data_IF_735605003570
#
_entry.id   IF_735605003570
#
_cell.length_a   1.000
_cell.length_b   1.000
_cell.length_c   1.000
_cell.angle_alpha   90.00
_cell.angle_beta   90.00
_cell.angle_gamma   90.00
#
_symmetry.space_group_name_H-M   'P 1'
#
loop_
_entity.id
_entity.type
_entity.pdbx_description
1 polymer ?
#
# COMPACT_ATOMS: atom_id res chain seq x y z
N UNK A 1 28.48 -48.12 22.43
CA UNK A 1 27.80 -46.92 22.86
C UNK A 1 27.94 -45.62 21.39
N UNK A 2 29.63 -45.39 21.33
CA UNK A 2 29.59 -44.07 20.87
C UNK A 2 30.17 -44.08 19.14
N UNK A 3 29.87 -45.31 18.41
CA UNK A 3 30.36 -45.14 17.31
C UNK A 3 29.10 -45.53 16.69
N UNK A 4 28.09 -45.78 17.15
CA UNK A 4 26.35 -45.66 16.40
C UNK A 4 25.93 -43.82 16.19
N UNK A 5 26.35 -43.56 16.91
CA UNK A 5 26.44 -41.93 17.28
C UNK A 5 26.47 -40.95 15.52
N UNK A 6 28.00 -41.44 15.33
CA UNK A 6 28.56 -40.83 14.56
C UNK A 6 28.34 -41.24 13.20
N UNK A 7 27.74 -42.21 12.94
CA UNK A 7 27.08 -42.76 11.69
C UNK A 7 25.80 -42.04 11.41
N UNK A 8 24.70 -41.88 12.52
CA UNK A 8 23.40 -41.61 12.14
C UNK A 8 23.60 -40.08 11.94
N UNK A 9 24.78 -38.90 12.37
CA UNK A 9 25.18 -37.68 12.10
C UNK A 9 25.67 -37.84 10.97
N UNK A 10 26.92 -38.60 10.06
CA UNK A 10 26.82 -38.53 8.73
C UNK A 10 26.01 -39.05 7.94
N UNK A 11 24.91 -39.64 7.92
CA UNK A 11 23.87 -40.39 7.28
C UNK A 11 23.07 -39.01 6.78
N UNK A 12 22.60 -38.18 8.43
CA UNK A 12 22.01 -36.96 8.19
C UNK A 12 22.47 -35.43 7.33
N UNK A 13 24.12 -35.56 7.35
CA UNK A 13 24.82 -34.22 7.05
C UNK A 13 24.69 -34.71 5.38
N UNK A 14 24.47 -36.26 4.75
CA UNK A 14 24.49 -36.50 3.25
C UNK A 14 23.30 -36.14 2.70
N UNK A 15 22.33 -36.72 3.49
CA UNK A 15 20.73 -36.30 2.94
C UNK A 15 20.48 -35.11 3.00
N UNK A 16 20.99 -34.23 4.00
CA UNK A 16 20.80 -32.64 3.68
C UNK A 16 21.96 -31.87 3.03
N UNK A 17 23.05 -32.22 2.54
CA UNK A 17 23.58 -31.92 1.38
C UNK A 17 23.17 -32.31 -0.04
N UNK A 18 22.74 -33.82 -0.30
CA UNK A 18 22.05 -34.47 -1.10
C UNK A 18 20.65 -33.07 -1.72
N UNK A 19 19.95 -33.61 -0.60
CA UNK A 19 18.63 -31.83 -0.63
C UNK A 19 18.99 -30.34 -1.01
N UNK A 20 20.30 -30.10 -0.32
CA UNK A 20 20.64 -29.30 -0.88
C UNK A 20 20.77 -28.90 -2.05
N UNK A 21 21.49 -29.67 -3.06
CA UNK A 21 21.95 -29.54 -4.12
C UNK A 21 21.09 -29.74 -4.74
N UNK A 22 19.40 -30.37 -5.07
CA UNK A 22 18.56 -30.70 -5.57
C UNK A 22 17.71 -28.91 -5.33
N UNK A 23 17.75 -28.47 -4.39
CA UNK A 23 17.28 -27.36 -3.70
C UNK A 23 17.98 -26.03 -4.71
N UNK A 24 19.44 -26.45 -4.67
CA UNK A 24 19.94 -25.65 -5.39
C UNK A 24 19.57 -25.46 -6.89
N UNK A 25 19.68 -26.10 -7.42
CA UNK A 25 18.77 -26.16 -8.89
C UNK A 25 17.59 -26.22 -9.37
N UNK A 26 16.50 -26.33 -8.60
CA UNK A 26 15.20 -25.39 -8.87
C UNK A 26 15.33 -24.26 -8.29
N UNK A 27 16.07 -23.57 -7.18
CA UNK A 27 16.60 -22.30 -6.86
C UNK A 27 16.93 -21.42 -8.08
N UNK A 28 17.93 -21.88 -9.46
CA UNK A 28 18.42 -20.95 -10.15
C UNK A 28 17.22 -20.69 -11.08
N UNK A 29 16.18 -21.19 -11.42
CA UNK A 29 14.82 -20.83 -12.00
C UNK A 29 14.09 -19.84 -11.58
N UNK A 30 14.48 -19.13 -11.30
CA UNK A 30 14.06 -17.71 -10.93
C UNK A 30 13.31 -16.79 -11.70
N UNK A 31 12.19 -16.48 -11.43
CA UNK A 31 11.35 -15.43 -12.29
C UNK A 31 11.83 -14.00 -11.90
N UNK A 32 12.07 -13.11 -12.80
CA UNK A 32 12.30 -11.84 -12.34
C UNK A 32 11.22 -10.96 -13.01
N UNK A 33 11.31 -9.94 -12.01
CA UNK A 33 10.47 -9.12 -12.79
C UNK A 33 11.28 -7.53 -12.22
N UNK A 34 10.59 -6.59 -12.82
CA UNK A 34 11.51 -5.15 -12.53
C UNK A 34 10.58 -3.64 -12.72
N UNK A 35 11.03 -2.89 -12.47
CA UNK A 35 10.22 -1.23 -12.51
C UNK A 35 11.48 -0.64 -12.30
N UNK A 36 11.91 0.10 -13.35
CA UNK A 36 12.62 1.74 -13.32
C UNK A 36 11.52 2.88 -13.03
N UNK A 37 11.60 3.20 -12.28
CA UNK A 37 11.31 4.90 -12.15
C UNK A 37 12.19 6.03 -12.06
N UNK A 38 11.52 6.97 -12.91
CA UNK A 38 12.40 8.29 -12.78
C UNK A 38 11.19 9.80 -12.06
N UNK A 39 11.09 10.19 -10.78
CA UNK A 39 10.24 10.74 -9.64
C UNK A 39 10.73 12.23 -9.77
N UNK A 40 10.19 13.03 -10.20
CA UNK A 40 10.00 14.96 -9.56
C UNK A 40 9.43 14.94 -8.63
N UNK A 41 9.79 15.65 -7.55
CA UNK A 41 8.67 16.06 -6.95
C UNK A 41 8.94 18.07 -6.58
N UNK A 42 8.00 19.01 -6.79
CA UNK A 42 8.14 20.05 -6.24
C UNK A 42 7.44 20.31 -5.24
N UNK A 43 7.72 20.81 -3.97
CA UNK A 43 6.68 21.43 -3.05
C UNK A 43 7.20 23.07 -2.82
N UNK A 44 6.11 23.96 -3.31
CA UNK A 44 5.76 25.18 -2.55
C UNK A 44 5.22 25.67 -1.43
N UNK A 45 5.49 25.87 -0.40
CA UNK A 45 5.24 25.97 0.62
C UNK A 45 4.05 27.61 0.82
N UNK A 46 3.41 27.41 1.94
CA UNK A 46 2.28 29.33 2.11
C UNK A 46 3.35 30.17 1.90
N UNK A 47 4.75 30.04 2.03
CA UNK A 47 5.87 31.60 1.90
C UNK A 47 6.22 31.64 0.73
N UNK A 48 5.57 30.82 -0.31
CA UNK A 48 6.54 30.24 -1.55
C UNK A 48 7.70 30.31 -1.59
N UNK A 49 8.19 29.83 -1.03
CA UNK A 49 9.43 28.78 -0.77
C UNK A 49 9.81 27.80 -1.59
N UNK A 50 10.52 27.52 -2.25
CA UNK A 50 10.30 26.13 -3.24
C UNK A 50 11.42 25.14 -2.80
N UNK A 51 11.28 23.79 -2.57
CA UNK A 51 11.89 22.91 -2.80
C UNK A 51 11.71 21.71 -3.79
N UNK A 52 12.67 21.09 -4.09
CA UNK A 52 12.36 19.82 -5.30
C UNK A 52 13.63 19.00 -5.69
N UNK A 53 12.84 17.64 -6.07
CA UNK A 53 13.86 16.62 -5.80
C UNK A 53 13.70 15.87 -7.12
N UNK A 54 14.80 15.33 -7.72
CA UNK A 54 14.27 14.70 -8.90
C UNK A 54 15.25 12.90 -8.38
N UNK A 55 14.57 12.13 -8.46
CA UNK A 55 15.03 11.07 -8.51
C UNK A 55 15.11 9.77 -9.35
N UNK A 56 15.73 9.10 -9.40
CA UNK A 56 16.18 7.46 -9.92
C UNK A 56 16.30 6.15 -9.34
N UNK A 57 15.01 5.58 -9.35
CA UNK A 57 15.12 4.09 -8.45
C UNK A 57 14.09 3.32 -9.32
N UNK A 58 13.36 2.44 -8.38
CA UNK A 58 12.66 1.30 -8.64
C UNK A 58 13.10 -0.11 -8.10
N UNK A 59 12.52 -0.98 -8.26
CA UNK A 59 12.55 -2.08 -7.64
C UNK A 59 13.12 -3.80 -8.80
N UNK A 60 13.85 -4.36 -8.22
CA UNK A 60 13.76 -5.83 -8.90
C UNK A 60 13.32 -6.85 -8.17
N UNK A 61 12.52 -7.54 -8.39
CA UNK A 61 11.85 -8.26 -7.46
C UNK A 61 12.55 -10.38 -8.12
N UNK A 62 12.49 -11.12 -7.50
CA UNK A 62 12.93 -12.52 -7.55
C UNK A 62 11.98 -13.47 -7.25
N UNK A 63 11.48 -14.64 -7.89
CA UNK A 63 10.33 -15.38 -7.01
C UNK A 63 11.57 -16.90 -7.75
N UNK A 64 11.05 -17.61 -7.03
CA UNK A 64 11.52 -19.27 -7.05
C UNK A 64 10.17 -19.79 -8.00
N UNK A 65 10.79 -20.76 -8.67
CA UNK A 65 9.50 -22.03 -8.96
C UNK A 65 9.13 -22.54 -7.27
N UNK A 66 8.00 -22.94 -7.20
CA UNK A 66 7.14 -23.75 -5.72
C UNK A 66 8.56 -25.09 -5.81
N UNK A 67 9.28 -25.11 -4.83
CA UNK A 67 9.45 -26.27 -4.27
C UNK A 67 9.08 -26.85 -2.98
N UNK A 68 8.92 -27.84 -3.35
CA UNK A 68 7.98 -28.89 -2.61
C UNK A 68 6.53 -28.14 -2.14
N UNK A 69 6.47 -27.03 -2.76
CA UNK A 69 4.66 -26.77 -2.39
C UNK A 69 5.03 -25.22 -1.72
N UNK A 70 6.52 -24.80 -1.61
CA UNK A 70 6.83 -23.01 -0.95
C UNK A 70 7.53 -22.38 -2.09
N UNK A 71 6.89 -21.16 -2.43
CA UNK A 71 8.01 -20.12 -2.87
C UNK A 71 8.78 -18.93 -1.66
N UNK A 72 9.66 -18.82 -2.70
CA UNK A 72 11.04 -18.08 -1.94
C UNK A 72 10.54 -16.37 -3.00
N UNK A 73 10.07 -15.64 -2.61
CA UNK A 73 10.28 -14.19 -3.26
C UNK A 73 11.29 -12.87 -2.33
N UNK A 74 11.95 -11.93 -2.78
CA UNK A 74 12.64 -11.05 -2.85
C UNK A 74 12.49 -9.71 -3.55
N UNK A 75 12.30 -8.63 -3.11
CA UNK A 75 12.26 -7.52 -3.76
C UNK A 75 13.54 -6.53 -3.34
N UNK A 76 13.98 -6.15 -4.21
CA UNK A 76 15.07 -5.00 -4.10
C UNK A 76 14.52 -3.10 -4.34
N UNK A 77 14.26 -2.68 -3.35
CA UNK A 77 14.15 -1.26 -4.20
C UNK A 77 14.46 -0.34 -3.61
N UNK A 78 15.35 0.70 -4.50
CA UNK A 78 15.89 1.72 -4.09
C UNK A 78 15.40 3.59 -4.58
N UNK A 79 15.94 4.03 -4.19
CA UNK A 79 15.74 5.64 -4.81
C UNK A 79 17.21 6.34 -4.42
N UNK A 80 17.46 6.86 -5.50
CA UNK A 80 18.73 7.62 -5.72
C UNK A 80 18.39 8.77 -6.11
N UNK A 81 18.36 10.30 -5.24
CA UNK A 81 18.70 11.63 -5.75
C UNK A 81 19.64 12.14 -6.68
N UNK A 82 19.13 12.34 -7.62
CA UNK A 82 20.16 13.01 -8.86
C UNK A 82 20.08 14.67 -8.28
N UNK A 83 19.43 15.39 -7.82
CA UNK A 83 19.27 16.25 -7.52
C UNK A 83 18.19 17.05 -6.20
N UNK A 84 18.47 17.75 -5.49
CA UNK A 84 18.07 18.46 -4.48
C UNK A 84 18.02 17.53 -3.46
N UNK A 85 19.31 16.96 -2.99
CA UNK A 85 19.54 16.30 -1.73
C UNK A 85 19.48 16.79 -0.36
N UNK A 86 18.96 17.77 -0.35
CA UNK A 86 18.54 18.66 0.89
C UNK A 86 17.03 19.20 1.23
N UNK A 87 16.36 19.03 0.41
CA UNK A 87 15.40 18.68 0.54
C UNK A 87 14.39 18.07 1.32
N UNK A 88 13.46 18.02 2.54
CA UNK A 88 12.58 17.31 3.18
C UNK A 88 11.51 16.53 1.80
N UNK A 89 11.52 15.32 1.53
CA UNK A 89 10.91 14.51 0.20
C UNK A 89 10.37 12.98 0.37
N UNK A 90 9.36 12.74 0.29
CA UNK A 90 8.71 11.55 0.19
C UNK A 90 9.42 10.74 -0.66
N UNK A 91 10.07 11.44 -1.20
CA UNK A 91 11.32 10.55 -2.27
C UNK A 91 12.46 9.62 -1.35
N UNK A 92 13.18 10.55 -0.65
CA UNK A 92 14.22 10.36 -0.34
C UNK A 92 14.15 9.75 1.66
N UNK A 93 15.14 9.43 2.57
CA UNK A 93 15.17 8.67 3.96
C UNK A 93 15.09 9.72 4.67
N UNK A 94 14.86 9.03 6.16
CA UNK A 94 14.19 10.41 7.14
C UNK A 94 15.43 10.99 7.58
N UNK A 95 16.75 11.56 6.57
CA UNK A 95 17.48 12.26 6.97
C UNK A 95 17.98 13.07 5.31
N UNK A 96 17.03 13.15 4.43
CA UNK A 96 17.11 13.30 3.35
C UNK A 96 18.02 13.20 2.21
N UNK A 97 17.82 11.55 2.08
CA UNK A 97 19.09 10.73 1.59
C UNK A 97 18.47 10.17 0.61
N UNK A 98 19.52 9.48 -0.52
CA UNK A 98 18.98 8.10 -1.03
C UNK A 98 19.57 6.82 -0.58
N UNK A 99 17.99 5.79 -0.65
CA UNK A 99 18.23 5.22 -0.04
C UNK A 99 17.71 3.63 -0.29
N UNK A 100 17.89 2.74 -0.07
CA UNK A 100 17.77 1.13 -0.93
C UNK A 100 17.02 0.26 0.59
N UNK A 101 16.60 -0.76 0.37
CA UNK A 101 15.75 -1.70 1.03
C UNK A 101 15.37 -2.74 0.35
N UNK A 102 15.73 -4.22 1.23
CA UNK A 102 14.76 -5.31 1.09
C UNK A 102 13.74 -5.28 1.10
N UNK A 103 12.50 -4.42 0.92
CA UNK A 103 11.69 -4.76 0.74
C UNK A 103 10.47 -5.65 1.05
N UNK A 104 10.53 -6.58 0.49
CA UNK A 104 10.06 -7.70 0.59
C UNK A 104 11.66 -9.00 0.40
N UNK A 105 11.06 -10.09 1.63
CA UNK A 105 11.83 -11.18 1.36
C UNK A 105 10.88 -12.38 2.24
N UNK A 106 10.27 -13.06 1.65
CA UNK A 106 9.21 -13.88 2.36
C UNK A 106 9.48 -15.56 2.03
N UNK A 107 9.04 -16.56 2.78
CA UNK A 107 8.11 -17.84 2.28
C UNK A 107 6.84 -17.78 2.13
N UNK A 108 6.43 -18.05 0.77
CA UNK A 108 4.80 -18.56 0.75
C UNK A 108 4.47 -20.23 0.24
N UNK A 109 3.81 -20.50 0.94
CA UNK A 109 2.51 -21.71 0.28
C UNK A 109 2.09 -21.49 0.18
N UNK A 110 0.79 -22.15 -1.08
CA UNK A 110 -0.57 -22.36 -1.34
C UNK A 110 -0.77 -23.94 -1.07
N UNK A 111 -2.13 -24.06 -0.47
CA UNK A 111 -2.98 -24.87 -0.33
C UNK A 111 -3.96 -24.79 -0.66
N UNK A 112 -4.61 -25.40 -1.99
CA UNK A 112 -5.79 -25.72 -2.07
C UNK A 112 -6.48 -23.80 -2.24
N UNK A 113 -7.13 -23.51 -1.49
CA UNK A 113 -7.59 -22.07 -1.79
C UNK A 113 -6.92 -21.09 -0.68
N UNK A 114 -6.01 -21.60 -0.01
CA UNK A 114 -5.46 -20.69 0.99
C UNK A 114 -3.89 -20.70 1.40
N UNK A 115 -3.74 -19.16 0.77
CA UNK A 115 -1.76 -19.03 0.95
C UNK A 115 -1.80 -18.79 2.40
N UNK A 116 -0.32 -18.50 2.72
CA UNK A 116 0.16 -18.33 4.04
C UNK A 116 1.41 -17.41 3.34
N UNK A 117 1.56 -16.57 3.92
CA UNK A 117 2.89 -15.70 3.34
C UNK A 117 3.74 -15.36 4.92
N UNK A 118 4.76 -15.45 5.44
CA UNK A 118 5.70 -15.22 6.15
C UNK A 118 6.71 -14.26 6.30
N UNK A 119 6.92 -13.22 6.43
CA UNK A 119 8.44 -12.15 6.34
C UNK A 119 7.55 -11.20 5.60
N UNK A 120 8.85 -10.26 4.55
CA UNK A 120 8.68 -9.20 4.52
C UNK A 120 7.91 -9.30 3.29
N UNK A 121 6.44 -7.88 3.17
CA UNK A 121 5.75 -8.41 1.89
C UNK A 121 5.18 -6.88 1.69
N UNK A 122 4.45 -6.45 -0.10
CA UNK A 122 3.26 -6.01 -0.11
C UNK A 122 2.01 -6.19 0.74
N UNK A 123 1.32 -5.91 1.22
CA UNK A 123 0.26 -5.90 2.16
C UNK A 123 -0.79 -4.95 1.98
N UNK A 124 -2.37 -5.27 1.28
CA UNK A 124 -2.92 -4.51 1.42
C UNK A 124 -4.50 -4.63 2.52
N UNK A 125 -4.82 -4.03 3.15
CA UNK A 125 -6.10 -4.05 3.80
C UNK A 125 -6.16 -2.43 4.38
N UNK A 126 -8.01 -2.19 4.54
CA UNK A 126 -7.88 -0.60 4.82
C UNK A 126 -7.29 0.22 5.54
N UNK A 127 -6.89 -0.58 7.05
CA UNK A 127 -5.50 0.90 7.83
C UNK A 127 -4.34 0.39 7.56
N UNK A 128 -3.88 -1.10 6.29
CA UNK A 128 -2.23 -1.40 6.33
C UNK A 128 -2.35 -1.72 4.78
N UNK A 129 -1.67 -0.53 4.29
CA UNK A 129 -1.66 -0.71 2.53
C UNK A 129 -0.32 -0.04 1.76
N UNK A 130 0.00 -0.73 0.84
CA UNK A 130 1.01 -0.41 -0.06
C UNK A 130 1.81 1.35 -0.15
N UNK A 131 0.36 1.89 -0.39
CA UNK A 131 0.48 3.56 -0.86
C UNK A 131 1.56 4.31 -1.32
N UNK A 132 1.58 3.75 -2.92
CA UNK A 132 3.02 3.45 -3.82
C UNK A 132 2.60 5.05 -4.66
N UNK A 133 2.91 6.43 -3.40
CA UNK A 133 2.63 7.58 -3.61
C UNK A 133 4.00 8.48 -3.98
N UNK A 134 5.43 7.52 -3.35
CA UNK A 134 6.54 7.92 -3.88
C UNK A 134 7.21 6.92 -4.79
N UNK A 135 8.48 6.88 -4.10
CA UNK A 135 9.88 5.98 -4.97
C UNK A 135 9.61 4.57 -4.63
N UNK A 136 9.02 4.34 -3.31
CA UNK A 136 9.16 3.14 -2.33
C UNK A 136 7.95 3.19 -1.61
N UNK A 137 7.03 2.18 -1.80
CA UNK A 137 5.82 1.83 -1.66
C UNK A 137 6.02 1.36 0.12
N UNK A 138 4.71 1.40 1.01
CA UNK A 138 4.96 0.71 1.88
C UNK A 138 4.66 -0.92 2.38
N UNK A 139 5.87 -1.45 2.79
CA UNK A 139 5.95 -3.16 2.99
C UNK A 139 5.97 -3.40 4.53
N UNK A 140 5.57 -4.59 5.06
CA UNK A 140 5.44 -4.95 6.01
C UNK A 140 5.90 -6.09 6.38
N UNK A 141 6.66 -6.32 7.73
CA UNK A 141 7.22 -7.90 8.14
C UNK A 141 6.23 -8.19 8.95
N UNK A 142 5.90 -9.73 8.87
CA UNK A 142 5.10 -9.94 9.55
C UNK A 142 4.27 -11.61 8.77
N UNK A 143 3.46 -11.63 9.25
CA UNK A 143 2.76 -13.73 8.93
C UNK A 143 0.94 -12.79 8.31
N UNK A 144 0.85 -13.55 7.19
CA UNK A 144 -0.23 -13.47 6.56
C UNK A 144 -1.10 -14.36 6.06
N UNK A 145 -2.01 -15.09 6.30
CA UNK A 145 -3.24 -15.71 5.61
C UNK A 145 -4.61 -15.13 4.80
N UNK A 146 -4.51 -16.13 3.70
CA UNK A 146 -5.98 -16.04 2.90
C UNK A 146 -6.72 -16.48 2.56
N UNK A 147 -7.74 -16.87 2.59
CA UNK A 147 -8.44 -18.27 2.65
C UNK A 147 -9.66 -18.07 1.91
N UNK A 148 -9.74 -18.73 0.87
CA UNK A 148 -11.40 -18.53 -0.13
C UNK A 148 -11.69 -19.77 -0.23
N UNK A 149 -12.20 -20.48 0.70
CA UNK A 149 -12.52 -22.42 1.31
C UNK A 149 -14.10 -21.99 1.40
N UNK A 150 -14.23 -20.85 1.70
CA UNK A 150 -15.67 -20.61 2.27
C UNK A 150 -16.39 -19.33 0.30
N UNK A 151 -17.19 -19.96 -0.07
CA UNK A 151 -18.05 -19.72 -1.38
C UNK A 151 -17.90 -17.72 -0.97
N UNK A 152 -17.78 -17.12 -2.31
CA UNK A 152 -17.75 -15.93 -2.67
C UNK A 152 -17.32 -15.10 -1.06
N UNK A 153 -16.44 -15.74 -0.64
CA UNK A 153 -16.05 -14.96 0.95
C UNK A 153 -14.31 -15.27 0.80
N UNK A 154 -13.58 -13.63 0.69
CA UNK A 154 -12.06 -14.01 1.11
C UNK A 154 -11.75 -13.74 2.55
N UNK A 155 -11.26 -14.54 3.66
CA UNK A 155 -10.86 -14.50 5.06
C UNK A 155 -9.60 -14.27 4.93
N UNK A 156 -8.97 -12.94 5.59
CA UNK A 156 -7.61 -12.35 5.54
C UNK A 156 -7.04 -12.11 7.14
N UNK A 157 -6.37 -13.31 7.55
CA UNK A 157 -5.92 -12.96 8.69
C UNK A 157 -4.31 -12.51 9.10
N UNK A 158 -3.93 -11.87 9.66
CA UNK A 158 -2.35 -11.28 9.93
C UNK A 158 -1.71 -10.88 11.37
N UNK A 159 -0.65 -11.21 11.61
CA UNK A 159 0.10 -10.67 12.60
C UNK A 159 1.18 -9.56 11.52
N UNK A 160 1.56 -8.37 11.98
CA UNK A 160 2.22 -7.35 11.23
C UNK A 160 2.93 -7.15 12.39
N UNK A 161 4.43 -7.09 12.51
CA UNK A 161 5.26 -6.98 13.37
C UNK A 161 5.91 -4.99 13.20
N UNK A 162 6.47 -5.15 11.93
CA UNK A 162 6.83 -3.97 11.57
C UNK A 162 6.74 -3.29 10.26
N UNK A 163 7.17 -2.39 9.56
CA UNK A 163 6.58 -1.67 8.33
C UNK A 163 7.70 -0.80 7.91
N UNK A 164 8.30 -0.54 7.19
CA UNK A 164 9.01 0.09 5.95
C UNK A 164 8.32 0.98 4.42
N UNK A 165 8.60 2.12 4.03
CA UNK A 165 8.34 2.69 3.05
C UNK A 165 8.11 4.11 3.51
N UNK A 166 7.32 4.88 2.56
CA UNK A 166 6.78 6.11 2.05
C UNK A 166 6.75 7.03 3.81
N UNK A 167 5.52 6.11 3.71
CA UNK A 167 4.54 6.65 5.24
C UNK A 167 5.46 6.51 6.53
N UNK A 168 6.42 4.70 6.58
CA UNK A 168 6.91 4.82 7.91
C UNK A 168 7.78 5.75 8.49
N UNK A 169 8.00 5.87 9.85
CA UNK A 169 8.94 7.26 10.33
C UNK A 169 10.00 7.29 10.14
N UNK A 170 10.36 6.12 9.46
CA UNK A 170 11.93 5.58 9.14
C UNK A 170 11.41 4.83 7.65
N UNK A 171 11.64 5.04 6.31
CA UNK A 171 11.19 4.86 5.63
C UNK A 171 12.44 3.57 4.89
N UNK A 172 13.54 4.04 4.98
CA UNK A 172 14.74 3.61 4.52
C UNK A 172 15.34 2.28 5.73
N UNK A 173 14.07 1.66 6.11
CA UNK A 173 14.48 0.35 7.38
C UNK A 173 13.10 -0.02 8.10
N UNK A 174 12.89 -0.97 8.43
CA UNK A 174 11.67 -1.25 8.91
C UNK A 174 11.57 -1.03 10.34
N UNK A 175 10.43 -0.47 10.80
CA UNK A 175 10.32 0.14 12.20
C UNK A 175 8.75 -0.89 12.91
N UNK A 176 8.94 -0.91 14.36
CA UNK A 176 7.59 -1.32 14.63
C UNK A 176 6.57 -0.75 14.46
N UNK A 177 5.15 -1.49 14.04
CA UNK A 177 4.12 -0.95 13.46
C UNK A 177 3.39 0.02 14.66
N UNK A 178 4.08 0.05 16.05
CA UNK A 178 3.46 1.01 17.55
C UNK A 178 4.88 0.93 17.97
N UNK A 179 4.43 2.08 18.77
CA UNK A 179 6.04 2.60 19.58
C UNK A 179 6.17 1.26 21.20
N UNK A 180 5.34 0.19 21.06
CA UNK A 180 5.46 -1.04 21.27
C UNK A 180 6.21 -1.85 20.68
N UNK A 181 6.67 -3.12 21.45
CA UNK A 181 7.17 -4.08 20.83
C UNK A 181 6.15 -5.02 20.13
N UNK A 182 4.76 -4.98 20.66
CA UNK A 182 3.88 -5.86 20.38
C UNK A 182 3.49 -5.17 18.78
N UNK A 183 3.16 -6.39 17.93
CA UNK A 183 2.70 -5.92 16.39
C UNK A 183 0.86 -5.68 15.97
N UNK A 184 0.09 -5.77 15.15
CA UNK A 184 -0.52 -5.18 14.83
C UNK A 184 -1.68 -6.58 14.51
N UNK A 185 -2.64 -7.45 14.95
CA UNK A 185 -3.46 -8.63 14.49
C UNK A 185 -4.37 -8.07 13.70
N UNK A 186 -5.10 -8.52 12.83
CA UNK A 186 -6.18 -8.54 12.14
C UNK A 186 -7.22 -9.55 11.63
N UNK A 187 -8.06 -9.13 11.33
CA UNK A 187 -8.68 -10.28 10.78
C UNK A 187 -10.04 -9.77 9.61
N UNK A 188 -9.96 -9.59 8.45
CA UNK A 188 -10.60 -9.13 7.57
C UNK A 188 -11.67 -10.49 6.64
N UNK A 189 -12.54 -9.71 6.50
CA UNK A 189 -13.70 -10.71 5.69
C UNK A 189 -14.33 -9.95 4.67
N UNK A 190 -14.10 -10.32 3.40
CA UNK A 190 -14.72 -9.61 2.09
C UNK A 190 -15.77 -10.98 1.63
N UNK A 191 -16.89 -10.51 1.48
CA UNK A 191 -17.93 -10.94 1.25
C UNK A 191 -18.55 -10.70 -0.56
N UNK A 192 -18.91 -11.53 -1.25
CA UNK A 192 -19.42 -11.02 -2.74
C UNK A 192 -20.37 -12.13 -3.68
N UNK A 193 -21.03 -12.79 -2.52
CA UNK A 193 -21.74 -13.46 -2.83
C UNK A 193 -23.25 -13.19 -3.03
N UNK A 194 -23.89 -11.33 -2.88
CA UNK A 194 -24.61 -10.65 -3.78
C UNK A 194 -24.36 -10.33 -4.67
N UNK A 195 -25.33 -10.00 -5.50
CA UNK A 195 -25.55 -9.79 -7.01
C UNK A 195 -24.65 -8.00 -7.02
N UNK A 196 -23.78 -7.58 -7.51
CA UNK A 196 -23.47 -6.42 -7.32
C UNK A 196 -22.74 -5.49 -6.17
N UNK A 197 -22.59 -6.76 -5.32
CA UNK A 197 -22.17 -5.86 -4.04
C UNK A 197 -21.43 -6.89 -3.48
N UNK A 198 -20.61 -5.81 -3.28
CA UNK A 198 -19.00 -6.19 -2.22
C UNK A 198 -19.38 -5.84 -0.27
N UNK A 199 -19.10 -6.77 0.23
CA UNK A 199 -19.26 -6.20 1.68
C UNK A 199 -17.53 -6.44 2.42
N UNK A 200 -17.12 -5.68 3.37
CA UNK A 200 -16.02 -5.74 3.90
C UNK A 200 -16.64 -5.52 5.25
N UNK A 201 -15.92 -6.60 6.38
CA UNK A 201 -15.24 -6.20 7.76
C UNK A 201 -14.10 -6.60 8.40
N UNK A 202 -13.19 -5.75 8.75
CA UNK A 202 -11.82 -5.71 9.48
C UNK A 202 -12.26 -5.09 10.77
N UNK A 203 -11.22 -6.07 11.46
CA UNK A 203 -10.80 -5.51 12.73
C UNK A 203 -9.34 -6.04 13.15
N UNK A 204 -8.70 -4.81 13.79
CA UNK A 204 -7.61 -4.63 14.15
C UNK A 204 -6.96 -4.42 15.46
N UNK A 205 -6.70 -5.46 16.11
CA UNK A 205 -5.79 -5.13 17.82
C UNK A 205 -4.11 -4.84 17.75
N UNK A 206 -4.63 -3.61 18.19
CA UNK A 206 -3.42 -2.87 18.86
C UNK A 206 -2.88 -3.09 20.00
N UNK A 207 -2.09 -2.66 20.55
CA UNK A 207 -1.48 -2.76 22.37
C UNK A 207 -2.29 -1.94 23.15
N UNK A 208 -3.24 -0.73 22.50
CA UNK A 208 -4.29 -0.25 23.55
C UNK A 208 -5.70 0.13 23.25
N UNK A 209 -5.44 -0.18 21.69
CA UNK A 209 -7.11 0.16 21.24
C UNK A 209 -7.45 -1.34 20.44
N UNK A 210 -8.47 -1.45 19.75
CA UNK A 210 -9.24 -1.81 18.66
C UNK A 210 -9.97 -1.42 17.62
N UNK A 211 -9.73 -1.52 16.69
CA UNK A 211 -10.19 -0.34 15.26
C UNK A 211 -10.99 -1.43 14.61
N UNK A 212 -12.27 -0.88 13.87
CA UNK A 212 -12.54 -1.36 13.32
C UNK A 212 -13.00 -1.13 11.75
N UNK A 213 -13.34 -1.32 10.14
CA UNK A 213 -13.72 -0.92 9.38
C UNK A 213 -14.80 -1.84 9.03
N UNK A 214 -16.18 -1.54 8.55
CA UNK A 214 -17.14 -1.53 7.95
C UNK A 214 -17.06 -1.28 5.99
N UNK A 215 -17.85 -1.69 5.28
CA UNK A 215 -17.66 -1.42 4.03
C UNK A 215 -18.79 -2.05 3.40
N UNK A 216 -19.68 -1.46 2.42
CA UNK A 216 -20.35 -2.18 1.75
C UNK A 216 -20.67 -1.08 0.30
N UNK A 217 -20.63 -2.32 -0.72
CA UNK A 217 -20.59 -1.56 -1.84
C UNK A 217 -21.63 -1.69 -2.91
N UNK A 218 -22.01 -1.08 -3.71
CA UNK A 218 -22.74 -1.39 -4.94
C UNK A 218 -22.61 -1.31 -6.17
N UNK A 219 -22.28 -1.81 -7.49
CA UNK A 219 -21.83 -1.83 -8.73
C UNK A 219 -22.54 -1.97 -9.72
N UNK A 220 -23.74 -1.40 -10.47
CA UNK A 220 -24.17 -1.47 -12.00
C UNK A 220 -24.15 -0.27 -12.86
N UNK A 221 -24.20 -0.68 -14.08
CA UNK A 221 -24.88 0.18 -15.04
C UNK A 221 -24.09 1.11 -15.12
N UNK A 222 -23.04 1.50 -14.83
CA UNK A 222 -21.82 2.61 -14.45
C UNK A 222 -22.34 3.39 -13.40
N UNK A 223 -23.20 3.25 -12.30
CA UNK A 223 -23.44 3.47 -10.68
C UNK A 223 -22.74 2.58 -10.49
N UNK A 224 -22.00 3.22 -9.39
CA UNK A 224 -21.28 2.61 -7.89
C UNK A 224 -21.97 3.25 -6.73
N UNK A 225 -22.19 3.17 -5.66
CA UNK A 225 -22.35 3.63 -4.63
C UNK A 225 -21.72 2.95 -3.47
N UNK A 226 -21.15 3.54 -2.23
CA UNK A 226 -20.60 3.05 -1.17
C UNK A 226 -20.51 3.39 0.25
N UNK A 227 -20.81 2.90 1.27
CA UNK A 227 -20.93 3.23 2.42
C UNK A 227 -19.44 2.97 3.02
N UNK A 228 -18.93 3.27 4.34
CA UNK A 228 -18.20 2.99 5.09
C UNK A 228 -18.67 3.41 6.61
N UNK A 229 -18.07 2.42 7.37
CA UNK A 229 -17.62 2.77 8.76
C UNK A 229 -16.78 2.53 9.35
N UNK A 230 -15.90 3.34 10.18
CA UNK A 230 -14.68 3.48 11.19
C UNK A 230 -14.84 3.47 12.54
N UNK A 231 -14.01 2.60 13.76
CA UNK A 231 -14.43 3.01 15.03
C UNK A 231 -12.55 2.50 15.51
N UNK A 232 -12.05 3.41 15.69
CA UNK A 232 -10.51 3.61 16.80
C UNK A 232 -10.54 3.36 18.19
N UNK A 233 -11.84 3.08 18.57
CA UNK A 233 -11.47 3.16 19.97
C UNK A 233 -12.49 4.07 20.97
N UNK A 234 -12.89 4.18 21.73
CA UNK A 234 -13.24 5.22 22.86
C UNK A 234 -13.78 6.47 22.11
N UNK A 235 -15.20 6.56 21.50
CA UNK A 235 -15.50 7.61 20.57
C UNK A 235 -14.95 7.76 19.24
N UNK A 236 -13.89 7.57 18.92
CA UNK A 236 -13.42 7.60 17.60
C UNK A 236 -13.64 7.10 16.54
N UNK A 237 -14.68 7.75 15.74
CA UNK A 237 -15.65 7.13 14.58
C UNK A 237 -15.44 7.96 13.28
N UNK A 238 -15.64 7.20 12.53
CA UNK A 238 -16.21 7.62 11.14
C UNK A 238 -17.04 6.98 10.77
N UNK A 239 -18.19 7.86 9.65
CA UNK A 239 -18.78 7.37 8.37
C UNK A 239 -18.92 8.24 7.22
N UNK A 240 -19.02 7.51 6.20
CA UNK A 240 -18.86 8.01 4.60
C UNK A 240 -19.92 7.26 3.54
N UNK A 241 -19.58 8.33 2.82
CA UNK A 241 -20.36 7.99 1.77
C UNK A 241 -20.21 8.21 0.16
N UNK A 242 -19.64 7.40 -0.98
CA UNK A 242 -19.32 7.69 -2.07
C UNK A 242 -20.43 7.15 -2.90
N UNK A 243 -19.89 8.28 -4.19
CA UNK A 243 -21.15 7.72 -5.40
C UNK A 243 -20.26 8.02 -6.60
N UNK A 244 -20.26 6.98 -7.64
CA UNK A 244 -20.00 7.79 -8.89
C UNK A 244 -21.10 7.07 -10.03
N UNK A 245 -20.53 7.94 -11.20
CA UNK A 245 -20.92 7.79 -12.33
C UNK A 245 -20.32 7.87 -13.59
N UNK A 246 -20.33 6.68 -14.09
CA UNK A 246 -19.87 6.34 -15.19
C UNK A 246 -20.42 6.76 -16.43
N UNK A 247 -20.49 7.36 -17.77
CA UNK A 247 -20.84 7.59 -18.63
C UNK A 247 -19.98 7.67 -20.00
N UNK A 248 -19.61 6.78 -20.79
CA UNK A 248 -18.61 6.67 -21.79
C UNK A 248 -17.40 6.38 -21.10
N UNK A 249 -16.48 7.65 -21.59
CA UNK A 249 -15.22 8.13 -21.35
C UNK A 249 -15.18 8.73 -19.92
N UNK A 250 -16.03 9.63 -19.50
CA UNK A 250 -16.49 10.27 -18.07
C UNK A 250 -16.78 9.56 -16.98
N UNK A 251 -16.12 9.90 -15.90
CA UNK A 251 -16.81 9.51 -14.60
C UNK A 251 -16.92 10.32 -13.35
N UNK A 252 -18.08 10.60 -13.05
CA UNK A 252 -17.97 11.58 -12.01
C UNK A 252 -18.15 10.84 -10.81
N UNK A 253 -17.36 11.91 -9.71
CA UNK A 253 -17.42 11.63 -8.33
C UNK A 253 -17.76 12.18 -7.40
N UNK A 254 -18.56 11.98 -6.26
CA UNK A 254 -18.99 12.80 -5.17
C UNK A 254 -18.84 11.82 -4.02
N UNK A 255 -17.92 12.06 -2.71
CA UNK A 255 -18.07 11.45 -1.31
C UNK A 255 -18.19 12.66 -0.14
N UNK A 256 -18.39 11.67 0.91
CA UNK A 256 -18.14 12.44 2.31
C UNK A 256 -18.00 11.59 3.32
N UNK A 257 -17.04 12.15 3.95
CA UNK A 257 -16.67 11.63 5.50
C UNK A 257 -17.13 12.55 6.29
N UNK A 258 -17.18 12.24 7.65
CA UNK A 258 -17.93 12.84 9.12
C UNK A 258 -16.95 11.75 9.83
N UNK A 259 -16.30 12.70 10.93
CA UNK A 259 -15.46 12.06 11.84
C UNK A 259 -15.76 12.65 13.56
N UNK A 260 -15.93 11.32 14.35
CA UNK A 260 -16.21 12.37 15.46
C UNK A 260 -15.20 11.42 16.12
N UNK A 261 -14.50 12.73 17.15
CA UNK A 261 -13.25 12.50 18.08
C UNK A 261 -12.18 12.77 17.06
N UNK A 262 -10.97 12.18 16.82
CA UNK A 262 -10.03 11.83 16.12
C UNK A 262 -9.96 10.15 15.61
N UNK A 263 -9.41 10.33 14.13
CA UNK A 263 -9.34 8.88 13.23
C UNK A 263 -7.71 8.99 12.97
N UNK A 264 -7.52 7.90 12.72
CA UNK A 264 -6.03 7.83 11.80
C UNK A 264 -6.00 7.33 10.73
N UNK A 265 -5.39 7.53 9.75
CA UNK A 265 -4.96 6.74 8.60
C UNK A 265 -4.39 5.27 8.78
N UNK A 266 -4.16 5.05 9.66
CA UNK A 266 -3.41 4.00 9.93
C UNK A 266 -1.74 4.00 9.76
N UNK A 267 -1.18 2.68 8.81
CA UNK A 267 -0.09 2.66 8.54
C UNK A 267 -0.36 2.41 6.60
N UNK A 268 -0.50 3.88 5.97
CA UNK A 268 -0.26 4.06 5.12
C UNK A 268 -1.30 5.20 3.96
N UNK A 269 -2.34 5.13 3.28
CA UNK A 269 -2.78 6.36 2.73
C UNK A 269 -3.82 6.04 3.28
N UNK A 270 -5.00 4.97 4.23
CA UNK A 270 -5.88 4.62 4.37
C UNK A 270 -7.15 4.80 3.69
N UNK A 271 -8.41 4.43 3.98
CA UNK A 271 -9.31 3.65 3.46
C UNK A 271 -10.70 4.82 3.25
N UNK A 272 -9.99 6.36 3.66
CA UNK A 272 -10.98 7.10 3.67
C UNK A 272 -12.15 7.71 2.17
N UNK A 273 -12.97 8.01 1.92
CA UNK A 273 -13.79 8.36 0.68
C UNK A 273 -13.31 9.32 -0.09
N UNK A 274 -13.02 10.49 0.93
CA UNK A 274 -12.86 11.78 1.00
C UNK A 274 -10.86 11.86 1.02
N UNK A 275 -10.25 11.10 0.94
CA UNK A 275 -8.91 11.30 0.89
C UNK A 275 -8.39 11.66 -0.76
N UNK A 276 -7.51 13.14 -0.39
CA UNK A 276 -6.98 13.36 -1.40
C UNK A 276 -5.75 12.83 -1.71
N UNK A 277 -4.73 13.74 -2.78
CA UNK A 277 -3.75 13.13 -2.76
C UNK A 277 -2.54 13.60 -1.40
N UNK A 278 -2.70 14.33 -1.31
CA UNK A 278 -1.73 14.73 0.30
C UNK A 278 -2.74 15.32 1.78
N UNK A 279 -4.29 15.71 1.76
CA UNK A 279 -4.84 15.69 2.58
C UNK A 279 -6.02 14.51 2.75
N UNK A 280 -6.56 14.29 4.06
CA UNK A 280 -7.39 13.42 4.30
C UNK A 280 -7.96 14.35 5.80
N UNK A 281 -9.42 13.43 6.42
CA UNK A 281 -10.18 13.76 7.10
C UNK A 281 -9.46 13.17 8.87
N UNK A 282 -7.93 12.46 8.56
CA UNK A 282 -7.40 11.98 9.81
C UNK A 282 -7.33 13.22 10.88
N UNK A 283 -6.62 13.09 11.80
CA UNK A 283 -5.75 13.36 13.14
C UNK A 283 -6.44 14.61 13.28
N UNK A 284 -7.46 15.26 12.87
CA UNK A 284 -8.34 16.52 13.13
C UNK A 284 -9.94 16.45 13.84
N UNK A 285 -9.71 16.80 15.34
CA UNK A 285 -10.86 16.76 15.30
C UNK A 285 -11.81 16.92 15.17
N UNK A 286 -12.98 16.27 15.51
CA UNK A 286 -14.52 16.46 14.08
C UNK A 286 -14.42 16.68 12.96
N UNK A 287 -13.47 16.47 12.39
CA UNK A 287 -13.30 17.32 10.39
C UNK A 287 -14.61 16.49 9.68
N UNK A 288 -14.47 16.89 8.87
CA UNK A 288 -16.27 16.64 7.84
C UNK A 288 -14.96 17.11 6.25
N UNK A 289 -15.44 16.07 5.67
CA UNK A 289 -14.93 16.66 4.00
C UNK A 289 -16.12 15.80 3.14
N UNK A 290 -15.99 16.51 2.20
CA UNK A 290 -16.91 16.74 0.81
C UNK A 290 -15.94 16.43 -0.78
N UNK A 291 -15.79 15.54 -1.35
CA UNK A 291 -15.64 15.44 -2.60
C UNK A 291 -16.33 15.81 -3.79
N UNK A 292 -15.68 16.16 -4.83
CA UNK A 292 -16.28 16.16 -6.15
C UNK A 292 -15.25 15.91 -6.91
N UNK A 293 -15.13 15.24 -7.67
CA UNK A 293 -14.46 14.91 -8.71
C UNK A 293 -14.97 14.22 -10.34
N UNK A 294 -14.26 14.42 -11.13
CA UNK A 294 -14.40 14.37 -12.30
C UNK A 294 -13.36 13.54 -12.87
N UNK A 295 -13.72 12.10 -14.09
CA UNK A 295 -12.17 11.88 -14.96
C UNK A 295 -12.30 11.49 -15.82
N UNK A 296 -11.86 11.51 -16.73
CA UNK A 296 -11.86 11.48 -18.44
C UNK A 296 -10.78 10.64 -18.49
N UNK A 297 -11.39 9.63 -19.24
CA UNK A 297 -11.05 8.91 -20.37
C UNK A 297 -10.65 8.76 -21.88
N UNK A 298 -9.58 9.03 -22.60
CA UNK A 298 -9.83 9.34 -24.10
C UNK A 298 -8.22 8.49 -24.32
N UNK A 299 -8.16 7.61 -24.95
CA UNK A 299 -7.43 6.54 -25.36
C UNK A 299 -6.34 6.05 -24.56
N UNK A 300 -5.20 6.04 -24.33
CA UNK A 300 -4.40 5.99 -23.71
C UNK A 300 -4.42 6.92 -22.06
N UNK A 301 -4.85 7.99 -22.27
CA UNK A 301 -4.98 9.42 -21.40
C UNK A 301 -5.94 9.08 -20.59
N UNK A 302 -5.63 9.29 -19.22
CA UNK A 302 -6.38 9.47 -18.49
C UNK A 302 -6.26 10.92 -17.76
N UNK A 303 -7.23 11.87 -17.23
CA UNK A 303 -7.80 12.84 -16.96
C UNK A 303 -8.04 12.67 -15.72
N UNK A 304 -8.20 13.12 -14.52
CA UNK A 304 -8.50 13.34 -13.28
C UNK A 304 -8.23 14.92 -12.97
N UNK A 305 -9.68 15.32 -12.35
CA UNK A 305 -9.51 16.49 -11.63
C UNK A 305 -10.34 16.56 -10.12
N UNK A 306 -10.40 16.52 -9.00
CA UNK A 306 -10.37 16.46 -7.83
C UNK A 306 -10.27 17.48 -7.16
N UNK A 307 -11.68 17.81 -6.37
CA UNK A 307 -11.41 18.94 -5.04
C UNK A 307 -12.35 18.42 -3.47
N UNK A 308 -11.32 18.61 -2.75
CA UNK A 308 -11.77 18.16 -1.63
C UNK A 308 -12.25 19.27 -0.07
N UNK A 309 -13.27 20.08 0.19
CA UNK A 309 -13.25 20.55 1.12
C UNK A 309 -13.82 19.84 2.55
N UNK A 310 -12.81 20.29 3.41
CA UNK A 310 -12.55 20.04 4.62
C UNK A 310 -12.90 21.43 6.05
N UNK A 311 -13.71 20.62 6.67
CA UNK A 311 -14.45 21.47 7.91
C UNK A 311 -13.03 22.50 8.66
N UNK A 312 -11.77 21.89 8.67
CA UNK A 312 -11.08 21.72 10.12
C UNK A 312 -9.90 21.66 9.47
N UNK A 313 -9.24 21.84 8.32
CA UNK A 313 -7.78 22.13 7.87
C UNK A 313 -8.12 22.48 6.00
N UNK A 314 -6.44 22.64 5.42
CA UNK A 314 -7.25 23.50 4.31
C UNK A 314 -7.82 22.47 3.18
N UNK A 315 -8.62 22.93 2.21
CA UNK A 315 -8.71 22.46 1.08
C UNK A 315 -8.41 21.85 -0.24
N UNK A 316 -8.59 20.79 -0.41
CA UNK A 316 -7.16 20.43 -1.48
C UNK A 316 -8.14 20.49 -3.11
N UNK A 317 -7.21 20.35 -4.14
CA UNK A 317 -7.89 20.59 -5.59
C UNK A 317 -6.45 19.95 -6.32
N UNK A 318 -6.99 18.81 -6.60
CA UNK A 318 -5.97 17.73 -7.47
C UNK A 318 -5.83 17.61 -9.22
N UNK A 319 -5.17 18.20 -9.80
CA UNK A 319 -5.29 17.71 -11.20
C UNK A 319 -3.86 16.67 -11.59
N UNK A 320 -4.60 15.25 -11.98
CA UNK A 320 -3.93 13.96 -12.45
C UNK A 320 -3.83 14.28 -13.93
N UNK A 321 -2.57 13.82 -14.65
CA UNK A 321 -2.77 13.38 -15.96
C UNK A 321 -1.89 11.90 -16.11
N UNK A 322 -2.55 11.00 -16.49
CA UNK A 322 -1.91 9.76 -16.36
C UNK A 322 -1.63 8.70 -17.89
N UNK A 323 -0.87 8.78 -18.38
CA UNK A 323 -0.78 8.40 -20.09
C UNK A 323 0.19 6.94 -19.79
N UNK A 324 -0.20 5.95 -20.58
CA UNK A 324 -0.08 4.40 -20.62
C UNK A 324 0.26 5.03 -22.04
N UNK A 325 2.43 4.71 -22.14
CA UNK A 325 2.56 5.06 -23.37
C UNK A 325 2.69 3.60 -24.12
N UNK A 326 2.32 2.78 -23.95
CA UNK A 326 2.46 1.15 -24.05
C UNK A 326 2.60 0.26 -22.45
N UNK A 327 2.22 -1.12 -22.93
CA UNK A 327 2.16 -2.27 -21.80
C UNK A 327 3.25 -2.03 -21.05
N UNK A 328 4.23 -1.40 -21.08
CA UNK A 328 5.87 -1.54 -20.35
C UNK A 328 5.84 -0.37 -19.80
N UNK A 329 5.62 1.23 -20.47
CA UNK A 329 6.15 2.30 -19.97
C UNK A 329 4.56 3.47 -20.00
N UNK A 330 4.77 3.84 -18.56
CA UNK A 330 3.54 4.99 -18.27
C UNK A 330 4.44 6.16 -17.74
N UNK A 331 3.59 7.25 -17.68
CA UNK A 331 4.12 8.56 -17.22
C UNK A 331 2.55 9.06 -16.01
N UNK A 332 2.88 9.73 -15.12
CA UNK A 332 1.96 10.48 -14.50
C UNK A 332 2.81 11.84 -14.04
N UNK A 333 1.58 13.00 -13.93
CA UNK A 333 1.84 14.09 -13.47
C UNK A 333 0.74 14.64 -12.55
N UNK A 334 0.90 14.51 -11.31
CA UNK A 334 -0.26 14.93 -10.31
C UNK A 334 0.55 16.92 -9.71
N UNK A 335 -0.36 17.42 -9.71
CA UNK A 335 -0.40 19.23 -9.72
C UNK A 335 -1.59 18.95 -8.07
N UNK A 336 -1.14 19.10 -6.61
CA UNK A 336 -1.92 19.67 -6.31
C UNK A 336 -2.22 21.03 -5.69
N UNK A 337 -2.52 21.37 -5.20
CA UNK A 337 -3.01 22.90 -4.86
C UNK A 337 -4.04 22.79 -3.08
N UNK A 338 -2.90 22.88 -2.21
CA UNK A 338 -3.54 22.76 -0.99
C UNK A 338 -3.88 23.89 0.00
N UNK A 339 -4.60 25.38 -0.99
CA UNK A 339 -4.39 26.06 -0.38
C UNK A 339 -3.33 27.04 0.04
N UNK A 340 -3.59 26.97 1.54
CA UNK A 340 -2.72 28.09 2.43
C UNK A 340 -1.67 26.88 3.20
N UNK A 341 -1.99 26.16 2.93
CA UNK A 341 -0.56 25.08 2.86
C UNK A 341 0.24 24.68 1.97
N UNK A 342 0.29 25.39 1.14
CA UNK A 342 1.49 25.65 -0.42
C UNK A 342 0.51 24.53 -1.51
N UNK A 343 1.75 24.21 -2.15
CA UNK A 343 1.36 23.06 -3.36
C UNK A 343 2.48 22.43 -4.16
N UNK A 344 2.15 21.06 -4.68
CA UNK A 344 2.91 19.81 -4.57
C UNK A 344 3.04 19.60 -5.92
N UNK A 345 3.95 19.41 -6.76
CA UNK A 345 3.83 18.58 -8.16
C UNK A 345 4.42 17.56 -8.28
N UNK A 346 3.91 16.23 -8.97
CA UNK A 346 4.81 14.85 -8.96
C UNK A 346 4.98 14.79 -10.21
N UNK A 347 5.55 13.96 -10.74
CA UNK A 347 6.08 13.38 -11.99
C UNK A 347 6.46 11.93 -12.45
N UNK A 348 6.10 11.20 -12.43
CA UNK A 348 6.29 10.16 -12.65
C UNK A 348 6.96 9.20 -13.71
N UNK A 349 7.74 8.71 -13.92
CA UNK A 349 7.90 7.73 -15.38
C UNK A 349 8.42 6.43 -15.21
N UNK A 350 6.97 5.88 -15.64
CA UNK A 350 7.75 4.04 -15.03
C UNK A 350 7.73 3.42 -15.96
N UNK A 351 8.92 2.14 -15.93
CA UNK A 351 9.60 1.22 -16.94
C UNK A 351 9.42 0.09 -16.24
N UNK A 352 8.36 -0.80 -16.54
CA UNK A 352 8.52 -2.18 -16.07
C UNK A 352 8.59 -3.33 -17.10
N UNK A 353 9.53 -4.20 -16.67
CA UNK A 353 10.05 -5.35 -17.12
C UNK A 353 9.81 -6.82 -16.65
#
# INVERSE_FOLDING_TARGET
>A
MRQRTIFLYSLLSVTLLAKANDITEEILELKTSGELRVGAIEVEDDAGDKTSTLSLGGKVGLNSKPINGFTLGATFYTTNALFGKDSESMFLDSNSKSYSIVGEAYLQTNFEKTSIKVGRQLFDSPFINGDDIGMIPNTIEGYTLVDKTIPNTTVIMGYIDSWAGVDAPKPERFTKMQESDNGVILLGTIYEGLEHTTLQAWHYKLEKNSWNYLEASYEQDGWSVAGQYANQGEGNTLYGFDGQYSIKELTLHTAYNEVHGVISNGFGGGPFFTSSEDHTVHETLHNKAKLMGAEYNVKDITLSLTHVNFSKCEDETDYIASYALNESLSMDLIYSDMNHDGKMSRFFLNYSF
#
